data_IF_211234965310
#
_entry.id   IF_211234965310
#
_cell.length_a   1.000
_cell.length_b   1.000
_cell.length_c   1.000
_cell.angle_alpha   90.00
_cell.angle_beta   90.00
_cell.angle_gamma   90.00
#
_symmetry.space_group_name_H-M   'P 1'
#
loop_
_entity.id
_entity.type
_entity.pdbx_description
1 polymer ?
#
# COMPACT_ATOMS: atom_id res chain seq x y z
N UNK A 1 13.44 -1.08 -18.47
CA UNK A 1 11.95 -1.25 -18.92
C UNK A 1 11.68 -1.26 -17.09
N UNK A 2 10.77 -0.25 -16.80
CA UNK A 2 10.30 -0.47 -15.45
C UNK A 2 9.58 0.69 -15.29
N UNK A 3 8.39 0.52 -15.17
CA UNK A 3 7.43 1.79 -14.35
C UNK A 3 8.46 2.98 -13.38
N UNK A 4 8.01 4.18 -14.54
CA UNK A 4 8.68 5.16 -13.45
C UNK A 4 7.71 5.80 -12.24
N UNK A 5 6.74 5.91 -12.11
CA UNK A 5 5.41 6.03 -11.60
C UNK A 5 4.67 5.05 -11.51
N UNK A 6 4.73 5.35 -9.95
CA UNK A 6 3.37 4.14 -9.33
C UNK A 6 2.63 4.77 -8.64
N UNK A 7 1.10 4.54 -8.55
CA UNK A 7 0.00 4.91 -7.98
C UNK A 7 -0.10 3.56 -7.22
N UNK A 8 -0.11 3.47 -6.15
CA UNK A 8 -0.66 2.24 -4.86
C UNK A 8 -2.16 2.56 -4.31
N UNK A 9 -2.88 1.74 -4.66
CA UNK A 9 -4.73 1.91 -4.20
C UNK A 9 -4.68 0.44 -3.13
N UNK A 10 -5.69 1.33 -2.40
CA UNK A 10 -5.99 0.05 -1.19
C UNK A 10 -7.49 0.71 -0.24
N UNK A 11 -7.87 -0.29 0.19
CA UNK A 11 -9.30 0.24 0.72
C UNK A 11 -8.85 0.41 2.09
N UNK A 12 -7.69 0.40 2.75
CA UNK A 12 -7.11 0.36 4.37
C UNK A 12 -7.01 1.75 4.33
N UNK A 13 -8.12 2.76 5.09
CA UNK A 13 -7.47 4.15 5.09
C UNK A 13 -6.08 4.09 6.18
N UNK A 14 -5.90 3.22 7.34
CA UNK A 14 -5.05 2.81 8.53
C UNK A 14 -4.28 2.94 7.54
N UNK A 15 -3.50 2.08 6.52
CA UNK A 15 -2.59 1.73 5.96
C UNK A 15 -2.01 2.82 5.25
N UNK A 16 -2.98 3.30 4.23
CA UNK A 16 -2.53 4.97 3.47
C UNK A 16 -1.90 5.46 3.94
N UNK A 17 -2.89 5.94 5.16
CA UNK A 17 -2.55 7.51 5.92
C UNK A 17 -0.95 7.20 6.59
N UNK A 18 -0.64 5.82 6.61
CA UNK A 18 0.42 5.60 7.77
C UNK A 18 1.39 5.25 6.80
N UNK A 19 1.42 5.32 5.14
CA UNK A 19 2.02 4.99 4.39
C UNK A 19 2.57 6.53 3.66
N UNK A 20 1.61 7.39 4.00
CA UNK A 20 2.15 8.88 3.17
C UNK A 20 2.42 9.72 4.74
N UNK A 21 2.13 9.55 6.16
CA UNK A 21 2.86 10.03 7.18
C UNK A 21 4.18 9.26 7.41
N UNK A 22 4.99 10.47 7.66
CA UNK A 22 6.19 10.06 8.17
C UNK A 22 6.88 9.74 9.45
N UNK A 23 5.51 9.61 10.15
CA UNK A 23 5.54 9.02 11.57
C UNK A 23 6.65 7.75 12.39
N UNK A 24 7.00 7.61 13.06
CA UNK A 24 7.38 6.43 13.30
C UNK A 24 6.37 5.89 14.26
N UNK A 25 5.75 4.52 13.35
CA UNK A 25 4.65 3.95 13.78
C UNK A 25 5.24 2.64 14.26
N UNK A 26 4.67 2.64 15.81
CA UNK A 26 4.64 1.16 16.67
C UNK A 26 3.99 -0.01 16.26
N UNK A 27 3.37 0.29 15.32
CA UNK A 27 2.21 -0.99 14.93
C UNK A 27 3.42 -2.00 14.79
N UNK A 28 2.32 -3.49 14.99
CA UNK A 28 3.28 -4.50 14.23
C UNK A 28 3.25 -4.79 12.70
N UNK A 29 2.59 -4.12 12.28
CA UNK A 29 2.75 -4.08 11.01
C UNK A 29 3.95 -2.91 10.42
N UNK A 30 4.28 -1.95 11.11
CA UNK A 30 5.65 -0.83 10.65
C UNK A 30 6.66 -1.35 10.07
N UNK A 31 6.93 -2.63 10.11
CA UNK A 31 8.39 -3.53 9.40
C UNK A 31 7.42 -3.43 8.23
N UNK A 32 6.23 -3.83 7.84
CA UNK A 32 6.03 -4.10 6.22
C UNK A 32 5.59 -2.57 6.15
N UNK A 33 5.19 -1.98 6.27
CA UNK A 33 5.45 -0.27 5.92
C UNK A 33 6.47 0.15 5.69
N UNK A 34 7.72 -0.17 6.27
CA UNK A 34 8.85 0.19 5.61
C UNK A 34 9.54 -0.68 5.10
N UNK A 35 9.29 -1.56 4.59
CA UNK A 35 9.87 -2.65 3.08
C UNK A 35 8.81 -2.19 2.27
N UNK A 36 7.46 -1.67 2.03
CA UNK A 36 6.76 -0.58 0.86
C UNK A 36 7.44 0.62 0.75
N UNK A 37 7.71 1.16 1.45
CA UNK A 37 8.14 2.46 1.47
C UNK A 37 9.61 1.85 0.82
N UNK A 38 10.29 1.37 1.24
CA UNK A 38 12.07 1.01 0.73
C UNK A 38 11.75 0.33 -0.80
N UNK A 39 10.60 -0.09 -1.06
CA UNK A 39 10.53 -0.76 -2.47
C UNK A 39 10.06 0.58 -3.35
N UNK A 40 9.29 1.43 -3.14
CA UNK A 40 8.35 2.34 -3.59
C UNK A 40 9.41 3.72 -3.77
N UNK A 41 10.95 3.82 -2.96
CA UNK A 41 11.85 4.44 -3.46
C UNK A 41 12.79 4.23 -4.31
N UNK A 42 12.59 3.19 -4.76
CA UNK A 42 13.19 2.40 -6.12
C UNK A 42 12.45 3.11 -7.62
N UNK A 43 11.44 4.03 -7.13
CA UNK A 43 10.55 4.44 -8.12
C UNK A 43 10.99 5.90 -8.41
N UNK A 44 10.68 6.71 -9.18
CA UNK A 44 11.03 8.13 -9.46
C UNK A 44 9.49 8.87 -8.68
N UNK A 45 8.24 8.30 -8.73
CA UNK A 45 7.61 8.81 -7.72
C UNK A 45 6.54 7.39 -7.38
N UNK A 46 6.19 7.79 -6.16
CA UNK A 46 5.24 7.10 -5.83
C UNK A 46 4.11 7.65 -4.68
N UNK A 47 2.85 7.03 -5.22
CA UNK A 47 1.97 8.23 -4.68
C UNK A 47 0.98 6.69 -4.24
N UNK A 48 0.48 7.01 -2.69
CA UNK A 48 -0.45 5.81 -1.76
C UNK A 48 -1.90 6.62 -1.99
N UNK A 49 -3.07 6.00 -2.92
CA UNK A 49 -4.07 6.64 -2.46
C UNK A 49 -5.08 5.55 -2.19
N UNK A 50 -6.15 6.10 -0.94
CA UNK A 50 -7.36 5.65 -0.88
C UNK A 50 -8.31 5.13 -1.17
N UNK A 51 -8.72 4.04 -1.60
CA UNK A 51 -9.62 3.44 -2.67
C UNK A 51 -11.04 3.11 -1.62
N UNK A 52 -12.04 2.95 -1.92
CA UNK A 52 -13.35 2.38 -1.67
C UNK A 52 -13.17 1.48 -1.52
N UNK A 53 -13.61 0.13 -0.61
CA UNK A 53 -13.71 -1.15 -1.25
C UNK A 53 -14.34 -1.95 -2.42
N UNK A 54 -15.60 -0.76 -2.50
CA UNK A 54 -15.80 -1.47 -4.20
C UNK A 54 -15.05 -1.29 -5.57
N UNK A 55 -14.08 -0.39 -4.95
CA UNK A 55 -13.55 -0.21 -5.91
C UNK A 55 -11.50 -1.36 -6.22
N UNK A 56 -11.24 -1.78 -4.66
CA UNK A 56 -10.66 -2.85 -4.73
C UNK A 56 -11.05 -3.90 -4.73
N UNK A 57 -11.85 -4.34 -4.84
CA UNK A 57 -12.90 -5.83 -5.41
C UNK A 57 -11.79 -6.79 -5.44
N UNK A 58 -11.32 -6.79 -6.56
CA UNK A 58 -10.43 -7.39 -7.17
C UNK A 58 -9.58 -8.00 -6.47
N UNK A 59 -8.55 -7.09 -6.00
CA UNK A 59 -7.56 -7.40 -4.81
C UNK A 59 -8.09 -7.92 -3.31
N UNK A 60 -9.32 -7.75 -3.28
CA UNK A 60 -10.05 -8.21 -1.97
C UNK A 60 -10.41 -9.66 -2.45
N UNK A 61 -10.81 -9.58 -3.50
CA UNK A 61 -11.37 -11.51 -3.78
C UNK A 61 -10.42 -12.09 -4.44
N UNK A 62 -9.10 -11.52 -4.71
CA UNK A 62 -7.72 -12.08 -4.65
C UNK A 62 -7.22 -12.96 -3.55
N UNK A 63 -7.09 -11.64 -2.21
CA UNK A 63 -6.70 -11.90 -0.95
C UNK A 63 -7.60 -13.29 -0.04
N UNK A 64 -8.90 -13.18 -0.52
CA UNK A 64 -10.10 -14.31 0.16
C UNK A 64 -9.63 -15.45 -0.79
N UNK A 65 -9.07 -15.65 -1.91
CA UNK A 65 -8.93 -16.99 -3.01
C UNK A 65 -7.36 -17.37 -2.27
N UNK A 66 -6.44 -16.69 -1.87
CA UNK A 66 -5.35 -16.75 -1.19
C UNK A 66 -5.52 -17.51 0.76
N UNK A 67 -6.54 -17.46 0.88
CA UNK A 67 -6.86 -17.95 2.24
C UNK A 67 -7.16 -19.57 1.90
N UNK A 68 -7.65 -20.32 1.28
CA UNK A 68 -8.08 -21.00 1.03
C UNK A 68 -6.67 -22.48 0.54
#
# INVERSE_FOLDING_TARGET
MGFRDIVVEGDSLTVITKLNNQEDDRSVICNILKEIKLKAAKFRNSSFRFVPHSANKVAHELAIWGRE
#
